data_IF_093370505429
#
_entry.id   IF_093370505429
#
_cell.length_a   1.000
_cell.length_b   1.000
_cell.length_c   1.000
_cell.angle_alpha   90.00
_cell.angle_beta   90.00
_cell.angle_gamma   90.00
#
_symmetry.space_group_name_H-M   'P 1'
#
loop_
_entity.id
_entity.type
_entity.pdbx_description
1 polymer ?
#
# COMPACT_ATOMS: atom_id res chain seq x y z
N UNK A 1 28.36 -2.15 18.79
CA UNK A 1 28.14 -0.83 18.49
C UNK A 1 26.89 -0.34 19.53
N UNK A 2 26.57 -0.03 20.39
CA UNK A 2 25.36 0.67 21.23
C UNK A 2 25.26 2.22 21.17
N UNK A 3 24.54 2.54 20.15
CA UNK A 3 23.96 4.00 19.92
C UNK A 3 22.87 4.21 20.75
N UNK A 4 23.06 4.91 21.49
CA UNK A 4 21.60 5.25 21.95
C UNK A 4 20.77 6.00 21.33
N UNK A 5 19.28 5.53 21.65
CA UNK A 5 18.07 5.04 20.77
C UNK A 5 17.58 6.71 20.56
N UNK A 6 17.99 8.00 21.38
CA UNK A 6 17.92 9.20 20.93
C UNK A 6 18.51 9.73 19.03
N UNK A 7 20.04 8.67 19.15
CA UNK A 7 20.68 8.73 17.77
C UNK A 7 20.27 8.34 16.91
N UNK A 8 19.15 7.47 16.65
CA UNK A 8 18.66 6.67 15.87
C UNK A 8 17.77 8.00 15.13
N UNK A 9 18.34 8.36 14.01
CA UNK A 9 17.24 9.31 12.51
C UNK A 9 16.12 8.54 12.90
N UNK A 10 14.89 8.93 13.10
CA UNK A 10 13.72 9.01 12.50
C UNK A 10 13.52 9.75 11.41
N UNK A 11 13.13 8.78 10.03
CA UNK A 11 12.62 9.61 9.10
C UNK A 11 11.43 10.52 9.39
N UNK A 12 11.37 11.80 8.76
CA UNK A 12 10.02 11.85 9.33
C UNK A 12 9.54 12.89 8.40
N UNK A 13 10.22 12.88 7.30
CA UNK A 13 10.19 13.52 5.81
C UNK A 13 9.35 12.24 4.87
N UNK A 14 8.17 12.67 4.21
CA UNK A 14 7.13 11.80 3.38
C UNK A 14 8.49 11.51 2.14
N UNK A 15 8.60 10.39 1.49
CA UNK A 15 8.81 10.04 0.25
C UNK A 15 8.30 11.24 -1.59
N UNK A 16 6.76 11.08 -1.00
CA UNK A 16 6.38 11.79 -1.92
C UNK A 16 4.69 12.84 -1.66
N UNK A 17 4.28 13.92 -2.31
CA UNK A 17 3.11 14.33 -2.11
C UNK A 17 2.33 13.96 -2.40
N UNK A 18 0.83 13.37 -1.71
CA UNK A 18 -0.52 12.87 -2.56
C UNK A 18 -1.29 13.97 -3.06
N UNK A 19 -2.19 14.04 -3.74
CA UNK A 19 -3.21 14.56 -4.38
C UNK A 19 -4.73 13.63 -4.30
N UNK A 20 -5.19 14.01 -3.44
CA UNK A 20 -5.91 16.15 -3.16
C UNK A 20 -4.97 16.11 -1.96
N UNK A 21 -4.90 17.43 -1.77
CA UNK A 21 -4.16 17.79 -0.51
C UNK A 21 -5.02 17.38 0.51
N UNK A 22 -6.12 17.12 0.92
CA UNK A 22 -6.78 16.37 1.73
C UNK A 22 -6.63 15.16 2.11
N UNK A 23 -6.18 14.00 1.43
CA UNK A 23 -5.48 12.95 1.29
C UNK A 23 -3.96 12.96 1.68
N UNK A 24 -3.10 13.78 1.40
CA UNK A 24 -1.96 14.24 1.69
C UNK A 24 -1.98 14.91 3.01
N UNK A 25 -2.87 15.28 3.74
CA UNK A 25 -2.85 16.17 5.13
C UNK A 25 -3.45 15.12 6.03
N UNK A 26 -3.78 14.32 5.50
CA UNK A 26 -4.13 12.74 6.54
C UNK A 26 -3.20 11.83 6.66
N UNK A 27 -2.83 11.09 5.23
CA UNK A 27 -2.08 9.89 5.35
C UNK A 27 -1.05 10.12 4.52
N UNK A 28 -0.46 10.92 3.70
CA UNK A 28 0.87 11.61 3.23
C UNK A 28 1.71 11.46 3.78
N UNK A 29 1.86 11.63 5.15
CA UNK A 29 3.35 11.31 6.14
C UNK A 29 3.42 9.89 6.48
N UNK A 30 2.54 9.24 6.08
CA UNK A 30 2.68 7.70 6.14
C UNK A 30 3.77 6.73 5.38
N UNK A 31 4.30 8.01 3.99
CA UNK A 31 4.80 7.20 3.21
C UNK A 31 6.29 7.73 3.45
N UNK A 32 6.88 7.04 4.64
CA UNK A 32 8.55 7.36 5.25
C UNK A 32 8.68 5.97 4.52
N UNK A 33 10.15 6.48 4.29
CA UNK A 33 11.47 5.24 3.60
C UNK A 33 11.44 4.57 4.52
N UNK A 34 11.62 3.53 4.08
CA UNK A 34 11.92 1.87 4.89
C UNK A 34 10.77 1.75 5.90
N UNK A 35 9.53 2.00 5.37
CA UNK A 35 8.35 1.52 6.26
C UNK A 35 7.01 0.69 5.22
N UNK A 36 6.70 0.03 5.96
CA UNK A 36 5.47 -0.61 5.62
C UNK A 36 3.90 -0.16 5.91
N UNK A 37 3.42 -0.23 5.21
CA UNK A 37 1.84 -0.09 5.41
C UNK A 37 0.70 -0.52 4.69
N UNK A 38 0.28 -0.91 5.61
CA UNK A 38 -1.11 -2.15 5.55
C UNK A 38 -2.61 -1.10 5.20
N UNK A 39 -3.39 -1.20 4.31
CA UNK A 39 -4.43 -0.46 3.62
C UNK A 39 -5.38 -1.63 3.74
N UNK A 40 -5.99 -1.71 4.60
CA UNK A 40 -6.98 -3.14 4.59
C UNK A 40 -8.74 -2.50 4.38
N UNK A 41 -9.60 -3.68 3.82
CA UNK A 41 -11.34 -2.83 3.95
C UNK A 41 -11.88 -4.00 3.70
N UNK A 42 -13.54 -4.43 4.05
CA UNK A 42 -14.31 -4.93 3.49
C UNK A 42 -14.51 -5.13 2.12
N UNK A 43 -14.94 -6.01 1.61
CA UNK A 43 -15.47 -5.97 -0.03
C UNK A 43 -15.93 -5.05 -0.66
N UNK A 44 -15.05 -4.98 -2.02
CA UNK A 44 -15.68 -3.56 -2.43
C UNK A 44 -15.36 -2.59 -2.06
N UNK A 45 -14.45 -2.37 -0.97
CA UNK A 45 -13.53 -1.24 -0.34
C UNK A 45 -12.76 -0.54 -1.48
N UNK A 46 -12.34 0.65 -2.05
CA UNK A 46 -11.53 1.04 -3.00
C UNK A 46 -10.38 0.80 -2.97
N UNK A 47 -9.69 0.02 -2.31
CA UNK A 47 -8.12 -0.43 -2.01
C UNK A 47 -7.51 -0.05 -3.64
N UNK A 48 -7.76 -1.02 -4.31
CA UNK A 48 -6.78 -0.46 -5.65
C UNK A 48 -7.17 0.84 -5.95
N UNK A 49 -8.47 1.55 -5.74
CA UNK A 49 -8.16 2.90 -6.54
C UNK A 49 -7.84 3.78 -5.71
N UNK A 50 -7.40 3.37 -4.14
CA UNK A 50 -6.20 4.27 -3.83
C UNK A 50 -4.85 3.81 -3.64
N UNK A 51 -4.91 2.47 -4.28
CA UNK A 51 -3.17 2.53 -5.00
C UNK A 51 -2.91 3.23 -5.55
N UNK A 52 -3.75 2.97 -6.78
CA UNK A 52 -3.29 4.06 -8.29
C UNK A 52 -2.85 5.22 -7.53
N UNK A 53 -3.88 5.81 -6.85
CA UNK A 53 -3.71 7.26 -6.71
C UNK A 53 -2.40 7.52 -6.00
N UNK A 54 -1.85 6.71 -5.15
CA UNK A 54 -0.64 6.70 -4.63
C UNK A 54 0.59 6.46 -5.93
N UNK A 55 0.44 5.33 -6.01
CA UNK A 55 1.34 5.28 -7.76
C UNK A 55 1.56 6.23 -8.40
N UNK A 56 0.43 6.71 -8.60
CA UNK A 56 0.33 8.02 -9.56
C UNK A 56 1.47 9.38 -8.91
N UNK A 57 1.16 9.21 -7.68
CA UNK A 57 1.90 10.51 -7.10
C UNK A 57 3.60 10.07 -6.45
N UNK A 58 3.34 8.60 -6.43
CA UNK A 58 5.17 8.43 -6.30
C UNK A 58 5.70 8.32 -7.93
N UNK A 59 5.15 7.65 -8.75
CA UNK A 59 5.66 8.01 -9.86
C UNK A 59 5.83 9.44 -10.24
N UNK A 60 5.12 10.24 -9.89
CA UNK A 60 5.77 11.85 -9.98
C UNK A 60 6.92 12.34 -9.60
N UNK A 61 7.90 11.93 -8.70
CA UNK A 61 9.36 12.01 -8.49
C UNK A 61 9.47 11.65 -9.51
N UNK A 62 10.67 12.90 -9.35
CA UNK A 62 12.05 12.77 -10.53
C UNK A 62 13.07 11.81 -10.53
N UNK A 63 13.19 11.43 -11.72
CA UNK A 63 14.33 9.63 -11.33
C UNK A 63 14.09 8.67 -10.30
N UNK A 64 12.81 8.73 -9.81
CA UNK A 64 12.34 7.66 -8.72
C UNK A 64 11.24 6.94 -10.09
N UNK A 65 10.96 5.39 -9.90
CA UNK A 65 10.00 4.95 -10.40
C UNK A 65 9.45 4.17 -9.29
N UNK A 66 7.73 3.46 -9.44
CA UNK A 66 6.99 2.59 -8.41
C UNK A 66 6.79 1.23 -9.22
N UNK A 67 7.11 0.12 -8.63
CA UNK A 67 6.69 -1.04 -8.49
C UNK A 67 5.00 -0.99 -7.78
N UNK A 68 4.48 -2.16 -8.87
CA UNK A 68 2.93 -2.24 -8.48
C UNK A 68 3.25 -3.38 -8.84
N UNK A 69 3.03 -4.56 -7.82
CA UNK A 69 2.84 -6.31 -7.78
C UNK A 69 1.66 -6.46 -7.73
N UNK A 70 0.89 -6.79 -8.48
CA UNK A 70 -0.54 -7.03 -8.48
C UNK A 70 -0.71 -8.86 -8.93
N UNK A 71 -1.73 -8.99 -8.08
CA UNK A 71 -1.91 -10.26 -7.59
C UNK A 71 -3.69 -10.71 -7.76
N UNK A 72 -4.14 -9.60 -8.24
CA UNK A 72 -5.76 -9.68 -8.78
C UNK A 72 -5.88 -9.31 -9.98
N UNK A 73 -4.96 -9.11 -11.26
CA UNK A 73 -5.72 -8.04 -12.18
C UNK A 73 -6.80 -6.65 -11.68
N UNK A 74 -5.70 -6.28 -10.54
CA UNK A 74 -6.45 -4.91 -9.92
C UNK A 74 -6.08 -3.91 -10.78
N UNK A 75 -4.58 -3.88 -11.56
CA UNK A 75 -3.97 -2.69 -12.34
C UNK A 75 -4.33 -3.01 -13.25
N UNK A 76 -4.91 -0.95 -13.41
CA UNK A 76 -5.57 -0.27 -14.63
C UNK A 76 -5.06 0.52 -14.90
N UNK A 77 -4.43 0.69 -16.26
CA UNK A 77 -3.73 1.52 -16.67
C UNK A 77 -4.80 3.03 -17.05
N UNK A 78 -5.97 2.61 -17.65
CA UNK A 78 -7.00 3.61 -17.72
C UNK A 78 -7.13 4.13 -16.82
N UNK A 79 -7.11 3.84 -14.95
CA UNK A 79 -7.07 4.99 -14.11
C UNK A 79 -5.79 5.83 -13.98
N UNK A 80 -4.69 5.07 -14.31
CA UNK A 80 -3.70 6.36 -14.47
C UNK A 80 -3.98 7.11 -15.25
N UNK A 81 -4.09 6.98 -16.46
CA UNK A 81 -4.54 8.09 -17.28
C UNK A 81 -5.46 8.94 -16.76
N UNK A 82 -6.95 8.72 -16.00
CA UNK A 82 -7.81 9.49 -15.97
C UNK A 82 -7.21 10.16 -14.38
N UNK A 83 -6.32 9.90 -13.46
CA UNK A 83 -5.55 10.31 -12.58
C UNK A 83 -4.44 11.72 -13.06
N UNK A 84 -3.90 11.52 -14.15
CA UNK A 84 -3.31 12.58 -15.23
C UNK A 84 -4.16 13.44 -15.48
N UNK A 85 -3.13 14.60 -15.48
CA UNK A 85 -3.85 16.28 -16.26
C UNK A 85 -3.72 16.48 -17.74
N UNK A 86 -2.73 15.39 -18.57
CA UNK A 86 -2.66 15.08 -19.58
C UNK A 86 -2.37 14.31 -20.07
N UNK A 87 -1.84 13.89 -21.66
CA UNK A 87 -1.33 12.35 -21.89
C UNK A 87 -0.02 12.30 -22.35
N UNK A 88 0.18 13.44 -22.26
CA UNK A 88 1.72 13.09 -21.61
C UNK A 88 2.65 12.75 -20.70
N UNK A 89 1.79 13.62 -19.74
CA UNK A 89 2.32 12.97 -18.51
C UNK A 89 1.67 12.06 -18.19
N UNK A 90 0.39 11.30 -18.63
CA UNK A 90 0.29 10.23 -18.32
C UNK A 90 1.02 9.15 -19.22
N UNK A 91 1.90 9.45 -20.26
CA UNK A 91 2.49 8.74 -21.07
C UNK A 91 3.79 8.29 -19.88
N UNK A 92 4.20 9.61 -19.69
CA UNK A 92 6.18 9.66 -19.01
C UNK A 92 5.33 8.91 -17.75
N UNK A 93 4.36 9.06 -16.73
CA UNK A 93 4.24 8.35 -15.32
C UNK A 93 3.87 6.77 -15.80
N UNK A 94 3.26 6.40 -16.86
CA UNK A 94 3.35 5.20 -17.46
C UNK A 94 4.39 4.45 -17.47
N UNK A 95 5.66 5.22 -17.76
CA UNK A 95 6.52 4.19 -17.92
C UNK A 95 7.64 4.29 -16.81
N UNK A 96 6.96 4.90 -15.56
CA UNK A 96 7.72 4.95 -14.48
C UNK A 96 6.82 3.78 -13.59
N UNK A 97 5.89 3.72 -14.16
CA UNK A 97 5.34 2.53 -13.14
C UNK A 97 6.12 0.96 -13.97
N UNK A 98 6.75 0.35 -13.00
CA UNK A 98 6.94 -1.54 -13.45
C UNK A 98 5.63 -1.78 -12.66
N UNK A 99 5.02 -2.87 -13.75
CA UNK A 99 4.07 -3.65 -13.39
C UNK A 99 4.14 -5.07 -12.98
N UNK A 100 4.10 -6.10 -11.84
CA UNK A 100 5.07 -7.26 -12.06
C UNK A 100 3.38 -8.14 -11.61
N UNK A 101 3.02 -9.21 -12.24
CA UNK A 101 1.63 -10.06 -11.80
C UNK A 101 2.42 -10.76 -10.83
N UNK A 102 1.89 -11.08 -9.40
CA UNK A 102 1.89 -12.24 -8.55
C UNK A 102 1.13 -13.10 -8.28
N UNK A 103 1.26 -14.34 -8.33
CA UNK A 103 -0.17 -15.80 -8.50
C UNK A 103 0.25 -16.00 -6.74
N UNK A 104 1.55 -16.26 -6.09
CA UNK A 104 1.32 -16.95 -4.63
C UNK A 104 2.53 -15.72 -4.13
N UNK A 105 2.35 -16.18 -2.63
CA UNK A 105 4.05 -15.59 -1.73
C UNK A 105 5.30 -15.55 -2.43
N UNK A 106 5.62 -16.99 -2.69
CA UNK A 106 7.06 -16.55 -3.33
C UNK A 106 6.84 -16.50 -4.73
N UNK A 107 6.30 -15.93 -5.80
CA UNK A 107 5.98 -14.88 -6.45
C UNK A 107 6.75 -13.14 -6.04
N UNK A 108 5.80 -12.88 -4.92
CA UNK A 108 6.15 -11.68 -4.22
C UNK A 108 7.72 -11.71 -3.71
N UNK A 109 8.50 -12.95 -3.52
CA UNK A 109 9.18 -12.80 -2.97
C UNK A 109 10.43 -12.73 -4.11
N UNK A 110 10.39 -13.59 -5.08
CA UNK A 110 10.81 -13.25 -6.40
C UNK A 110 11.23 -12.05 -7.08
N UNK A 111 9.69 -11.17 -7.24
CA UNK A 111 9.14 -9.88 -7.70
C UNK A 111 10.00 -9.01 -7.21
N UNK A 112 9.99 -8.97 -5.61
CA UNK A 112 10.77 -8.04 -4.52
C UNK A 112 12.26 -8.37 -4.83
N UNK A 113 13.18 -8.78 -5.35
CA UNK A 113 14.71 -8.75 -5.25
C UNK A 113 14.70 -8.49 -7.00
N UNK A 114 13.92 -9.15 -7.74
CA UNK A 114 14.27 -8.58 -8.98
C UNK A 114 14.20 -6.71 -8.79
N UNK A 115 13.45 -6.25 -7.89
CA UNK A 115 13.34 -4.81 -8.34
C UNK A 115 15.15 -4.01 -7.36
N UNK A 116 15.92 -4.91 -6.66
CA UNK A 116 17.39 -4.55 -6.42
C UNK A 116 18.12 -4.06 -7.54
N UNK A 117 18.11 -4.27 -9.32
CA UNK A 117 18.42 -4.07 -10.10
C UNK A 117 17.45 -2.87 -10.64
N UNK A 118 16.46 -2.84 -10.17
CA UNK A 118 15.40 -1.44 -11.13
C UNK A 118 16.46 -0.06 -11.06
N UNK A 119 17.19 0.42 -9.40
CA UNK A 119 17.54 1.39 -9.39
C UNK A 119 16.83 2.20 -8.32
N UNK A 120 16.31 3.56 -8.45
CA UNK A 120 15.50 3.82 -7.63
C UNK A 120 13.74 4.12 -7.41
N UNK A 121 13.48 3.12 -6.59
CA UNK A 121 12.01 2.85 -6.25
C UNK A 121 11.87 3.72 -4.91
N UNK A 122 10.61 4.46 -5.07
CA UNK A 122 10.18 5.29 -4.00
C UNK A 122 9.08 4.34 -3.70
N UNK A 123 8.23 3.51 -4.08
CA UNK A 123 7.49 2.99 -3.64
C UNK A 123 6.89 1.59 -4.56
N UNK A 124 6.77 0.32 -3.64
CA UNK A 124 6.05 -0.82 -3.68
C UNK A 124 5.05 -0.87 -3.55
N UNK A 125 3.96 -1.56 -3.81
CA UNK A 125 2.60 -1.78 -4.09
C UNK A 125 2.57 -3.02 -4.13
N UNK A 126 2.22 -3.61 -3.35
CA UNK A 126 1.45 -5.17 -3.24
C UNK A 126 0.05 -5.46 -3.09
N UNK A 127 -0.85 -5.55 -4.17
CA UNK A 127 -2.32 -5.41 -4.55
C UNK A 127 -2.84 -6.53 -4.85
N UNK A 128 -3.03 -7.92 -4.29
CA UNK A 128 -3.34 -7.57 -2.64
C UNK A 128 -2.68 -8.76 -2.12
N UNK A 129 -2.00 -8.68 -0.86
CA UNK A 129 -1.76 -10.13 -0.12
C UNK A 129 -2.55 -10.93 -0.06
N UNK A 130 -4.01 -10.67 -0.25
CA UNK A 130 -5.10 -11.99 0.21
C UNK A 130 -4.60 -12.87 -0.87
N UNK A 131 -4.58 -11.58 -2.07
CA UNK A 131 -4.60 -12.88 -3.58
C UNK A 131 -4.00 -13.80 -3.48
N UNK A 132 -2.00 -13.36 -2.81
CA UNK A 132 -1.06 -14.13 -3.20
C UNK A 132 -1.35 -14.93 -1.93
N UNK A 133 -2.18 -14.98 -0.35
CA UNK A 133 -2.35 -15.61 0.46
C UNK A 133 -3.22 -17.03 -0.28
N UNK A 134 -4.42 -16.79 -1.28
CA UNK A 134 -5.18 -17.93 -1.33
C UNK A 134 -4.64 -19.56 -1.98
N UNK A 135 -3.34 -18.83 -2.61
CA UNK A 135 -2.59 -20.22 -3.65
C UNK A 135 -1.57 -20.80 -1.85
N UNK A 136 -1.48 -20.35 -1.15
CA UNK A 136 -0.69 -20.74 0.13
C UNK A 136 -1.02 -21.45 1.05
N UNK A 137 -2.21 -22.46 1.07
CA UNK A 137 -2.79 -23.68 1.07
C UNK A 137 -3.77 -23.14 2.68
N UNK A 138 -4.14 -23.84 3.19
CA UNK A 138 -5.25 -23.76 4.39
C UNK A 138 -5.46 -22.54 5.13
N UNK A 139 -5.97 -21.59 5.18
CA UNK A 139 -5.84 -20.42 6.47
C UNK A 139 -6.05 -21.17 7.47
N UNK A 140 -4.91 -20.60 8.22
CA UNK A 140 -4.49 -20.96 9.62
C UNK A 140 -3.75 -22.10 9.72
N UNK A 141 -3.05 -22.43 8.70
CA UNK A 141 -2.34 -23.72 8.69
C UNK A 141 -0.91 -22.89 8.88
N UNK A 142 0.09 -23.52 9.74
CA UNK A 142 1.30 -23.40 10.41
C UNK A 142 2.13 -23.19 8.80
N UNK A 143 2.11 -23.84 8.23
CA UNK A 143 3.17 -23.82 6.68
C UNK A 143 2.68 -22.15 6.10
N UNK A 144 1.21 -22.04 5.96
CA UNK A 144 1.08 -20.51 5.73
C UNK A 144 1.22 -19.11 6.03
N UNK A 145 1.48 -19.57 7.26
CA UNK A 145 1.91 -18.82 8.05
C UNK A 145 3.63 -18.60 8.18
N UNK A 146 3.92 -19.74 7.97
CA UNK A 146 5.87 -19.49 7.95
C UNK A 146 6.39 -18.63 6.02
N UNK A 147 5.41 -19.15 5.29
CA UNK A 147 5.43 -18.67 4.32
C UNK A 147 5.19 -17.33 4.33
N UNK A 148 4.10 -16.50 4.65
CA UNK A 148 3.09 -15.00 4.73
C UNK A 148 4.53 -14.45 5.70
N UNK A 149 5.23 -14.97 6.77
CA UNK A 149 6.28 -14.53 7.56
C UNK A 149 7.88 -14.27 6.25
N UNK A 150 8.20 -15.05 6.00
CA UNK A 150 8.99 -15.20 4.89
C UNK A 150 8.95 -14.21 3.55
N UNK A 151 7.66 -14.15 3.58
CA UNK A 151 7.14 -13.10 2.46
C UNK A 151 7.65 -11.52 2.82
N UNK A 152 6.85 -11.26 4.23
CA UNK A 152 7.00 -10.16 4.70
C UNK A 152 8.49 -9.66 5.27
N UNK A 153 9.17 -10.35 5.48
CA UNK A 153 10.44 -10.68 5.74
C UNK A 153 11.54 -10.15 4.96
N UNK A 154 11.52 -10.89 3.60
CA UNK A 154 12.08 -10.65 2.11
C UNK A 154 11.41 -9.02 1.65
N UNK A 155 10.24 -8.52 1.93
CA UNK A 155 9.49 -7.30 1.28
C UNK A 155 9.83 -6.36 2.56
N UNK A 156 10.57 -6.81 3.54
CA UNK A 156 11.14 -6.12 4.89
C UNK A 156 12.89 -5.74 4.53
N UNK A 157 13.68 -6.69 4.02
CA UNK A 157 14.75 -6.45 3.00
C UNK A 157 14.73 -5.57 2.04
N UNK A 158 13.84 -5.74 1.30
CA UNK A 158 13.78 -4.92 -0.18
C UNK A 158 13.20 -3.50 -0.07
N UNK A 159 12.50 -3.74 1.35
CA UNK A 159 12.28 -2.11 1.50
C UNK A 159 13.34 -1.13 2.03
N UNK A 160 14.30 -2.16 2.78
CA UNK A 160 15.36 -1.27 3.83
C UNK A 160 16.82 -1.30 2.66
N UNK A 161 16.71 -1.88 1.79
CA UNK A 161 17.64 -1.54 0.68
C UNK A 161 17.50 -0.97 -0.29
N UNK A 162 16.73 -1.26 -0.63
CA UNK A 162 16.18 0.17 -1.96
C UNK A 162 15.89 1.68 -1.33
N UNK A 163 15.66 1.87 0.13
CA UNK A 163 15.07 3.07 0.98
C UNK A 163 13.65 3.43 0.90
N UNK A 164 13.03 2.69 0.04
CA UNK A 164 11.41 2.67 -0.33
C UNK A 164 10.53 2.54 0.60
N UNK A 165 9.35 3.18 0.24
CA UNK A 165 8.29 2.53 1.26
C UNK A 165 7.42 1.45 0.59
N UNK A 166 6.80 0.58 1.39
CA UNK A 166 5.59 -0.20 0.69
C UNK A 166 4.47 -0.15 0.95
N UNK A 167 3.83 0.03 -0.09
CA UNK A 167 2.03 -0.27 0.70
C UNK A 167 1.62 -1.93 0.00
N UNK A 168 1.26 -2.26 1.54
CA UNK A 168 -0.08 -3.60 0.67
C UNK A 168 -1.70 -3.30 1.07
N UNK A 169 -2.23 -4.17 0.28
CA UNK A 169 -3.44 -3.98 0.21
C UNK A 169 -4.14 -5.18 0.75
N UNK A 170 -5.03 -4.99 1.63
CA UNK A 170 -5.50 -6.51 1.93
C UNK A 170 -7.27 -6.51 2.19
N UNK A 171 -7.68 -7.84 2.06
CA UNK A 171 -9.09 -7.82 2.46
C UNK A 171 -9.33 -8.10 4.29
N UNK A 172 -10.20 -7.41 4.41
CA UNK A 172 -10.93 -7.85 6.00
C UNK A 172 -11.83 -8.89 5.97
N UNK A 173 -11.73 -9.85 6.56
CA UNK A 173 -12.58 -10.55 7.49
C UNK A 173 -13.33 -9.71 8.60
N UNK A 174 -14.78 -10.71 8.80
CA UNK A 174 -15.45 -9.36 9.74
C UNK A 174 -14.84 -10.19 11.08
N UNK A 175 -14.29 -9.40 12.28
CA UNK A 175 -14.33 -10.62 13.77
C UNK A 175 -15.98 -10.98 14.09
N UNK A 176 -16.53 -12.16 14.20
CA UNK A 176 -17.47 -12.53 14.70
C UNK A 176 -17.53 -12.11 16.25
N UNK A 177 -16.26 -11.73 16.54
CA UNK A 177 -16.91 -11.18 17.92
C UNK A 177 -17.23 -9.76 18.04
N UNK A 178 -16.35 -8.86 17.64
CA UNK A 178 -16.27 -7.41 18.04
C UNK A 178 -17.01 -6.68 16.70
N UNK A 179 -17.42 -7.21 15.45
CA UNK A 179 -18.06 -7.10 14.45
C UNK A 179 -17.20 -6.18 13.90
N UNK A 180 -15.35 -6.03 14.49
CA UNK A 180 -15.19 -5.08 13.38
C UNK A 180 -13.83 -5.53 12.46
N UNK A 181 -13.83 -4.96 11.33
CA UNK A 181 -12.93 -5.27 9.84
C UNK A 181 -11.68 -5.31 10.26
N UNK A 182 -11.22 -7.05 10.24
CA UNK A 182 -9.83 -7.37 10.43
C UNK A 182 -9.06 -8.04 9.44
N UNK A 183 -7.57 -7.71 9.30
CA UNK A 183 -6.91 -7.88 7.79
C UNK A 183 -6.77 -9.49 7.95
N UNK A 184 -6.78 -10.08 6.79
CA UNK A 184 -6.95 -11.12 6.20
C UNK A 184 -5.26 -11.72 6.67
N UNK A 185 -4.27 -11.69 7.72
CA UNK A 185 -3.14 -12.51 8.16
C UNK A 185 -2.65 -12.52 9.11
N UNK A 186 -3.46 -12.12 10.22
CA UNK A 186 -3.76 -12.19 11.65
C UNK A 186 -2.66 -12.27 12.20
N UNK A 187 -2.29 -12.18 12.87
CA UNK A 187 -1.06 -11.43 14.52
C UNK A 187 0.56 -11.01 13.24
N UNK A 188 0.77 -12.23 12.95
CA UNK A 188 1.90 -12.04 11.75
C UNK A 188 1.99 -10.65 11.00
N UNK A 189 1.02 -10.51 10.03
CA UNK A 189 0.75 -9.40 9.06
C UNK A 189 0.77 -8.37 10.02
N UNK A 190 -0.12 -8.33 11.10
CA UNK A 190 0.10 -6.58 12.13
C UNK A 190 1.05 -6.20 12.83
N UNK A 191 1.98 -7.50 12.78
CA UNK A 191 3.06 -6.91 13.43
C UNK A 191 4.65 -6.40 12.68
N UNK A 192 4.14 -7.39 11.21
CA UNK A 192 4.83 -6.85 10.34
C UNK A 192 4.63 -5.73 9.57
N UNK A 193 3.87 -5.19 9.64
CA UNK A 193 3.75 -3.23 9.93
C UNK A 193 3.71 -2.07 10.13
N UNK A 194 4.50 -0.93 10.08
CA UNK A 194 4.49 0.34 10.48
C UNK A 194 3.18 0.81 11.28
N UNK A 195 2.51 0.96 9.47
CA UNK A 195 1.03 1.75 9.89
C UNK A 195 -0.05 0.54 9.45
N UNK A 196 -1.03 0.92 10.02
CA UNK A 196 -2.57 0.21 9.29
C UNK A 196 -3.58 1.38 9.20
N UNK A 197 -4.04 1.19 7.95
CA UNK A 197 -5.35 1.41 7.94
C UNK A 197 -6.34 1.45 6.98
N UNK A 198 -7.81 1.38 7.56
CA UNK A 198 -8.76 1.35 7.40
C UNK A 198 -9.47 1.74 6.23
N UNK A 199 -9.55 1.59 4.98
CA UNK A 199 -10.89 2.15 4.01
C UNK A 199 -11.86 1.50 3.95
N UNK A 200 -12.95 2.30 3.92
CA UNK A 200 -14.24 1.67 3.72
C UNK A 200 -15.25 2.77 3.49
N UNK A 201 -16.58 1.56 2.38
CA UNK A 201 -17.35 2.84 1.67
C UNK A 201 -18.25 3.02 2.97
N UNK A 202 -18.93 4.70 3.00
CA UNK A 202 -19.94 5.11 4.42
C UNK A 202 -21.17 4.00 4.09
N UNK A 203 -21.29 3.86 2.58
CA UNK A 203 -22.53 3.41 2.08
C UNK A 203 -22.38 2.38 0.79
N UNK A 204 -23.02 1.00 0.92
CA UNK A 204 -22.92 0.70 -0.38
C UNK A 204 -23.10 1.16 -1.63
N UNK A 205 -22.76 1.41 -2.55
CA UNK A 205 -22.82 1.98 -3.91
C UNK A 205 -22.73 3.41 -3.94
N UNK A 206 -22.25 4.08 -2.94
CA UNK A 206 -21.57 5.40 -2.47
C UNK A 206 -20.20 5.58 -2.98
N UNK A 207 -19.97 6.95 -3.50
CA UNK A 207 -18.75 6.98 -4.00
C UNK A 207 -17.75 7.70 -2.78
N UNK A 208 -18.95 7.97 -1.18
CA UNK A 208 -18.01 8.34 -0.49
C UNK A 208 -17.34 6.93 0.38
N UNK A 209 -15.87 7.78 0.70
CA UNK A 209 -15.15 6.57 1.22
C UNK A 209 -14.46 7.02 2.70
N UNK A 210 -14.30 6.53 3.39
CA UNK A 210 -13.89 6.87 5.09
C UNK A 210 -12.62 6.20 4.89
N UNK A 211 -11.13 6.79 5.13
CA UNK A 211 -9.80 6.41 5.17
C UNK A 211 -9.64 6.91 7.10
N UNK A 212 -9.56 5.64 7.68
CA UNK A 212 -9.22 5.62 9.12
C UNK A 212 -7.84 5.13 8.91
N UNK A 213 -7.13 5.50 10.17
CA UNK A 213 -5.63 5.42 10.47
C UNK A 213 -6.13 4.98 11.51
N UNK A 214 -5.70 3.64 12.02
CA UNK A 214 -5.57 2.51 13.26
C UNK A 214 -4.33 3.11 13.88
N UNK A 215 -3.19 2.25 13.18
CA UNK A 215 -2.10 2.66 14.22
C UNK A 215 -0.99 3.44 12.83
N UNK A 216 -0.47 4.02 13.28
CA UNK A 216 0.72 4.86 12.94
C UNK A 216 2.00 5.00 13.31
N UNK A 217 3.41 4.71 12.82
CA UNK A 217 4.32 5.42 13.12
C UNK A 217 4.77 6.08 13.22
N UNK A 218 3.83 7.71 12.58
CA UNK A 218 4.62 8.12 12.59
C UNK A 218 3.58 9.07 14.02
N UNK A 219 4.03 10.41 14.45
CA UNK A 219 3.06 10.93 15.72
C UNK A 219 2.34 11.97 14.90
N UNK A 220 2.30 12.26 14.17
CA UNK A 220 1.40 13.21 13.90
C UNK A 220 0.38 12.61 12.15
N UNK A 221 0.58 11.33 12.08
CA UNK A 221 -0.67 11.16 11.47
C UNK A 221 -2.44 12.00 11.52
N UNK A 222 -3.06 12.17 10.65
CA UNK A 222 -4.77 12.44 11.18
C UNK A 222 -5.26 11.24 11.47
N UNK A 223 -6.50 10.95 12.60
CA UNK A 223 -7.41 10.48 12.31
C UNK A 223 -7.78 9.36 11.02
N UNK A 224 -8.19 10.33 10.46
CA UNK A 224 -8.46 9.58 9.02
C UNK A 224 -9.42 11.10 8.48
N UNK A 225 -9.91 10.43 7.26
CA UNK A 225 -10.44 11.52 6.40
C UNK A 225 -11.82 10.80 5.26
N UNK A 226 -12.78 11.80 4.64
CA UNK A 226 -13.94 11.25 4.12
C UNK A 226 -13.35 11.84 2.51
N UNK A 227 -13.55 11.31 1.52
CA UNK A 227 -13.41 11.57 0.28
C UNK A 227 -14.21 10.70 -0.64
N UNK A 228 -13.85 11.39 -2.04
CA UNK A 228 -14.49 10.20 -2.99
C UNK A 228 -13.70 9.68 -3.90
N UNK A 229 -14.34 8.34 -3.97
CA UNK A 229 -13.87 7.73 -4.85
C UNK A 229 -14.06 7.17 -5.92
N UNK A 230 -14.69 6.80 -7.01
CA UNK A 230 -14.87 6.66 -8.55
C UNK A 230 -13.89 6.48 -9.65
N UNK A 231 -14.69 6.74 -10.56
CA UNK A 231 -13.31 6.33 -12.25
C UNK A 231 -12.36 7.46 -12.31
N UNK A 232 -12.38 8.55 -11.87
CA UNK A 232 -11.03 10.03 -11.40
C UNK A 232 -10.52 9.72 -10.43
N UNK A 233 -10.59 8.65 -9.76
CA UNK A 233 -9.74 8.48 -8.72
C UNK A 233 -9.68 8.70 -7.80
N UNK A 234 -9.42 9.37 -6.23
CA UNK A 234 -9.61 9.39 -5.13
C UNK A 234 -9.97 11.52 -5.67
N UNK A 235 -10.98 11.94 -4.46
CA UNK A 235 -11.44 13.39 -4.61
C UNK A 235 -11.44 14.18 -3.22
N UNK A 236 -11.79 15.08 -3.21
CA UNK A 236 -12.60 15.75 -2.19
C UNK A 236 -13.95 15.95 -2.65
N UNK A 237 -14.62 15.91 -1.11
CA UNK A 237 -15.99 15.92 -1.20
C UNK A 237 -16.50 17.12 -1.52
N UNK A 238 -15.79 18.14 -1.85
CA UNK A 238 -16.43 19.71 -1.90
C UNK A 238 -16.14 19.74 -3.75
#
# INVERSE_FOLDING_TARGET
MRAPLESLATATESLFRLHPRILNDTIGKLFLPQQVSLFHGRERAPLSILAHTIAVSAARIENASCAFLDSGTNYCPALIRALCDSKKESAELLKRIVVGQVFGLDDVVEKVQLLYDMGNISLIVLDSITGALNLSGAPGSIGRQRTLFGTLDAIRHANNYLNSHVMITDHSSQDWTSGEPTPIGGNILSHAVDSVVLVDRLRQGEELVRILIERSSSPTAALGVIVKAGPKGIRSIR
#
